data_IF_746348625281
#
_entry.id   IF_746348625281
#
_cell.length_a   1.000
_cell.length_b   1.000
_cell.length_c   1.000
_cell.angle_alpha   90.00
_cell.angle_beta   90.00
_cell.angle_gamma   90.00
#
_symmetry.space_group_name_H-M   'P 1'
#
loop_
_entity.id
_entity.type
_entity.pdbx_description
1 polymer ?
#
# COMPACT_ATOMS: atom_id res chain seq x y z
N UNK A 1 -4.00 -18.33 19.23
CA UNK A 1 -2.58 -17.73 18.51
C UNK A 1 -2.64 -16.77 17.26
N UNK A 2 -2.02 -15.29 17.78
CA UNK A 2 -2.15 -14.11 16.84
C UNK A 2 -0.93 -14.22 15.76
N UNK A 3 -1.51 -13.78 14.37
CA UNK A 3 -0.60 -14.15 13.71
C UNK A 3 -0.23 -12.80 12.86
N UNK A 4 0.55 -12.56 12.26
CA UNK A 4 1.29 -11.11 11.32
C UNK A 4 1.60 -11.71 10.26
N UNK A 5 1.00 -10.67 9.58
CA UNK A 5 1.91 -10.56 7.64
C UNK A 5 3.08 -9.31 8.30
N UNK A 6 4.25 -9.38 8.38
CA UNK A 6 5.34 -8.87 8.51
C UNK A 6 5.69 -8.24 6.97
N UNK A 7 6.49 -7.07 7.02
CA UNK A 7 6.39 -6.41 5.90
C UNK A 7 7.42 -5.43 5.67
N UNK A 8 8.48 -4.50 5.14
CA UNK A 8 9.32 -2.99 5.23
C UNK A 8 8.63 -2.26 4.52
N UNK A 9 8.98 -0.99 4.76
CA UNK A 9 8.37 0.17 4.64
C UNK A 9 10.18 0.83 4.55
N UNK A 10 10.72 1.24 3.43
CA UNK A 10 12.03 1.74 3.49
C UNK A 10 12.71 1.20 4.47
N UNK A 11 13.34 1.20 5.61
CA UNK A 11 14.23 0.54 6.67
C UNK A 11 13.00 -0.24 7.80
N UNK A 12 12.28 0.64 7.82
CA UNK A 12 11.10 -0.23 9.21
C UNK A 12 10.45 -1.44 8.60
N UNK A 13 10.67 -2.00 9.57
CA UNK A 13 10.17 -3.24 9.83
C UNK A 13 8.40 -3.02 10.63
N UNK A 14 7.67 -3.10 9.67
CA UNK A 14 6.22 -3.19 10.56
C UNK A 14 5.65 -4.53 10.33
N UNK A 15 4.33 -4.44 11.22
CA UNK A 15 3.24 -5.79 10.84
C UNK A 15 1.94 -5.63 11.52
N UNK A 16 1.08 -6.12 10.43
CA UNK A 16 -0.32 -6.34 10.66
C UNK A 16 -0.79 -7.35 11.03
N UNK A 17 -1.63 -7.63 11.80
CA UNK A 17 -2.61 -8.88 12.15
C UNK A 17 -3.30 -9.35 10.50
N UNK A 18 -3.38 -10.59 10.73
CA UNK A 18 -3.70 -11.20 9.64
C UNK A 18 -4.95 -10.81 8.83
N UNK A 19 -5.82 -11.09 10.23
CA UNK A 19 -6.92 -10.94 9.92
C UNK A 19 -7.74 -10.12 9.66
N UNK A 20 -6.63 -8.51 9.61
CA UNK A 20 -7.23 -7.56 9.32
C UNK A 20 -6.83 -7.09 7.70
N UNK A 21 -6.09 -8.33 6.82
CA UNK A 21 -5.62 -8.72 5.97
C UNK A 21 -6.55 -8.94 4.74
N UNK A 22 -6.91 -8.52 3.81
CA UNK A 22 -7.86 -9.10 2.77
C UNK A 22 -6.99 -10.21 1.71
N UNK A 23 -5.79 -9.34 1.17
CA UNK A 23 -5.03 -9.85 -0.19
C UNK A 23 -3.33 -8.89 0.07
N UNK A 24 -2.71 -10.22 -0.45
CA UNK A 24 -1.31 -8.97 -0.88
C UNK A 24 -1.57 -9.51 -2.28
N UNK A 25 -1.17 -8.01 -3.42
CA UNK A 25 -1.11 -7.91 -4.45
C UNK A 25 0.39 -7.21 -5.09
N UNK A 26 0.19 -7.49 -6.28
CA UNK A 26 1.14 -6.59 -7.19
C UNK A 26 0.26 -5.37 -7.04
N UNK A 27 0.80 -4.29 -6.93
CA UNK A 27 0.44 -3.02 -7.43
C UNK A 27 -0.34 -2.55 -8.68
N UNK A 28 -1.36 -2.29 -9.34
CA UNK A 28 -1.76 -2.32 -10.61
C UNK A 28 -1.59 -1.13 -10.93
N UNK A 29 -2.30 -1.11 -12.44
CA UNK A 29 -1.95 0.90 -12.78
C UNK A 29 -2.93 1.29 -12.20
N UNK A 30 -2.73 2.43 -11.74
CA UNK A 30 -3.66 3.37 -10.33
C UNK A 30 -4.25 4.68 -11.90
N UNK A 31 -5.59 4.47 -11.12
CA UNK A 31 -6.36 6.13 -11.99
C UNK A 31 -6.05 7.00 -10.81
N UNK A 32 -5.83 8.37 -12.01
CA UNK A 32 -5.68 9.58 -10.87
C UNK A 32 -6.58 9.98 -10.59
N UNK A 33 -6.84 10.34 -9.18
CA UNK A 33 -7.32 11.07 -8.51
C UNK A 33 -7.11 12.91 -8.54
N UNK A 34 -8.41 13.67 -8.71
CA UNK A 34 -7.84 15.10 -8.61
C UNK A 34 -7.83 15.59 -6.95
N UNK A 35 -6.88 16.41 -7.16
CA UNK A 35 -6.77 17.03 -5.62
C UNK A 35 -6.46 15.63 -4.47
N UNK A 36 -5.09 14.60 -4.43
CA UNK A 36 -5.24 13.98 -3.66
C UNK A 36 -4.50 14.57 -2.76
N UNK A 37 -4.71 14.10 -1.48
CA UNK A 37 -3.90 13.99 -0.02
C UNK A 37 -2.41 13.42 -0.17
N UNK A 38 -1.22 14.23 0.02
CA UNK A 38 0.00 13.77 -0.68
C UNK A 38 -0.11 12.47 -0.48
N UNK A 39 0.05 11.29 0.17
CA UNK A 39 0.01 10.01 0.76
C UNK A 39 -0.88 9.10 -0.29
N UNK A 40 -1.59 9.65 -1.04
CA UNK A 40 -2.77 8.83 -2.16
C UNK A 40 -2.11 8.99 -3.56
N UNK A 41 -1.60 7.96 -4.09
CA UNK A 41 -0.78 7.57 -5.40
C UNK A 41 -2.21 7.38 -6.59
N UNK A 42 -3.33 7.31 -5.79
CA UNK A 42 -4.75 7.19 -6.99
C UNK A 42 -5.63 5.95 -6.52
N UNK A 43 -6.51 5.41 -7.17
CA UNK A 43 -7.03 4.58 -7.28
C UNK A 43 -7.37 3.09 -8.07
N UNK A 44 -6.93 2.27 -7.53
CA UNK A 44 -6.75 0.43 -7.99
C UNK A 44 -8.29 0.23 -7.94
N UNK A 45 -8.75 -0.73 -9.09
CA UNK A 45 -9.79 -1.31 -9.09
C UNK A 45 -9.73 -2.87 -8.83
N UNK A 46 -10.43 -3.53 -7.60
CA UNK A 46 -10.02 -4.47 -7.26
C UNK A 46 -11.44 -5.33 -7.49
N UNK A 47 -11.60 -6.46 -7.61
CA UNK A 47 -13.06 -7.06 -7.99
C UNK A 47 -14.21 -5.72 -8.71
N UNK A 48 -13.53 -5.24 -9.54
CA UNK A 48 -14.80 -4.07 -9.94
C UNK A 48 -15.08 -2.73 -9.12
N UNK A 49 -14.23 -2.67 -7.74
CA UNK A 49 -14.43 -1.75 -6.71
C UNK A 49 -13.37 -0.85 -7.13
N UNK A 50 -13.35 0.45 -6.95
CA UNK A 50 -12.64 1.45 -6.61
C UNK A 50 -11.99 1.60 -5.43
N UNK A 51 -10.53 0.69 -4.88
CA UNK A 51 -9.80 1.33 -3.68
C UNK A 51 -8.90 2.69 -3.69
N UNK A 52 -8.50 3.41 -2.49
CA UNK A 52 -7.74 4.15 -2.69
C UNK A 52 -6.27 3.33 -2.43
N UNK A 53 -5.58 3.75 -2.95
CA UNK A 53 -4.19 3.00 -2.31
C UNK A 53 -3.22 4.30 -1.93
N UNK A 54 -3.04 4.44 -0.85
CA UNK A 54 -1.72 4.71 -0.17
C UNK A 54 -0.33 4.72 -0.43
N UNK A 55 0.64 5.43 -0.31
CA UNK A 55 1.70 5.50 -0.17
C UNK A 55 2.40 5.73 1.18
N UNK A 56 2.96 3.98 2.07
CA UNK A 56 3.34 4.31 3.15
C UNK A 56 4.29 5.16 3.59
N UNK A 57 5.29 5.17 2.52
CA UNK A 57 6.47 6.26 2.99
C UNK A 57 5.80 7.53 3.06
N UNK A 58 5.20 8.27 1.75
CA UNK A 58 4.84 9.52 1.90
C UNK A 58 3.79 9.56 2.89
N UNK A 59 3.08 8.66 3.56
CA UNK A 59 2.40 8.63 5.05
C UNK A 59 3.04 8.97 5.69
N UNK A 60 4.24 8.07 6.07
CA UNK A 60 5.23 8.33 7.25
C UNK A 60 5.94 9.64 7.17
N UNK A 61 6.20 10.13 6.17
CA UNK A 61 6.89 11.19 6.17
C UNK A 61 8.77 10.53 5.52
N UNK A 62 8.55 9.36 5.04
CA UNK A 62 10.42 8.13 4.64
C UNK A 62 10.60 9.35 3.35
N UNK A 63 11.67 9.31 2.89
CA UNK A 63 12.71 9.53 1.88
C UNK A 63 12.40 8.61 0.63
N UNK A 64 12.65 8.57 -0.61
CA UNK A 64 12.96 8.32 -1.52
C UNK A 64 12.01 7.01 -1.84
N UNK A 65 10.23 7.39 -2.47
CA UNK A 65 9.72 6.73 -3.07
C UNK A 65 9.91 5.95 -4.27
N UNK A 66 11.21 4.71 -4.45
CA UNK A 66 11.03 4.07 -5.47
C UNK A 66 10.53 3.11 -5.47
N UNK A 67 9.37 2.67 -6.28
CA UNK A 67 8.85 1.48 -6.24
C UNK A 67 9.23 0.80 -7.03
N UNK A 68 9.87 -0.47 -6.14
CA UNK A 68 10.43 -1.64 -7.15
C UNK A 68 9.55 -2.76 -7.24
N UNK A 69 9.96 -4.06 -8.40
CA UNK A 69 9.22 -4.89 -8.28
C UNK A 69 8.63 -5.94 -6.88
N UNK A 70 9.09 -5.50 -5.79
CA UNK A 70 8.89 -6.29 -4.83
C UNK A 70 7.69 -5.26 -4.07
N UNK A 71 7.32 -4.32 -4.48
CA UNK A 71 6.00 -3.14 -3.79
C UNK A 71 5.55 -4.17 -4.00
N UNK A 72 3.81 -3.90 -2.96
CA UNK A 72 3.31 -4.90 -2.96
C UNK A 72 1.92 -3.72 -2.30
N UNK A 73 0.72 -4.04 -2.79
CA UNK A 73 -0.31 -3.55 -1.89
C UNK A 73 -0.78 -4.27 -1.09
N UNK A 74 -1.06 -4.01 -0.05
CA UNK A 74 -2.18 -5.10 1.39
C UNK A 74 -3.18 -4.19 1.61
N UNK A 75 -4.00 -5.27 0.77
CA UNK A 75 -5.41 -4.47 1.35
C UNK A 75 -6.29 -4.98 2.33
#
# INVERSE_FOLDING_TARGET
MQRYLAFTVAELNLAIPVDQVFEVAPVPPLTRVPRPARHIEGLATLRGRPLPVMDLRKRLGLVNPVMSPHTRMIV
#
